data_IF_369714010160
#
_entry.id   IF_369714010160
#
_cell.length_a   1.000
_cell.length_b   1.000
_cell.length_c   1.000
_cell.angle_alpha   90.00
_cell.angle_beta   90.00
_cell.angle_gamma   90.00
#
_symmetry.space_group_name_H-M   'P 1'
#
loop_
_entity.id
_entity.type
_entity.pdbx_description
1 polymer ?
#
# COMPACT_ATOMS: atom_id res chain seq x y z
N UNK A 1 -7.05 17.81 8.26
CA UNK A 1 -6.67 17.85 9.73
C UNK A 1 -6.76 16.59 10.67
N UNK A 2 -6.21 15.54 11.13
CA UNK A 2 -6.76 14.49 11.65
C UNK A 2 -5.97 14.53 13.37
N UNK A 3 -6.59 14.83 14.84
CA UNK A 3 -5.81 14.41 15.58
C UNK A 3 -5.50 12.92 15.69
N UNK A 4 -4.51 12.86 16.37
CA UNK A 4 -4.33 11.18 16.73
C UNK A 4 -4.74 11.34 18.55
N UNK A 5 -4.84 9.69 18.42
CA UNK A 5 -5.13 9.62 19.60
C UNK A 5 -4.79 9.82 20.93
N UNK A 6 -2.97 10.16 20.57
CA UNK A 6 -2.25 10.40 21.35
C UNK A 6 -2.36 12.21 21.58
N UNK A 7 -3.01 12.73 20.93
CA UNK A 7 -3.01 14.54 21.41
C UNK A 7 -4.24 14.08 22.37
N UNK A 8 -5.62 13.66 22.33
CA UNK A 8 -6.67 12.93 23.20
C UNK A 8 -6.39 12.74 24.72
N UNK A 9 -5.36 11.64 24.71
CA UNK A 9 -4.49 11.12 26.06
C UNK A 9 -4.07 12.56 26.57
N UNK A 10 -2.92 13.43 25.89
CA UNK A 10 -2.16 13.99 26.61
C UNK A 10 -3.30 15.61 26.83
N UNK A 11 -4.02 15.97 25.93
CA UNK A 11 -4.99 16.80 26.60
C UNK A 11 -5.63 16.28 27.91
N UNK A 12 -6.10 15.20 27.92
CA UNK A 12 -7.25 14.76 28.76
C UNK A 12 -6.33 14.95 29.98
N UNK A 13 -4.94 14.00 30.33
CA UNK A 13 -4.23 14.07 31.10
C UNK A 13 -3.86 15.67 31.86
N UNK A 14 -4.03 16.74 30.97
CA UNK A 14 -4.12 18.40 31.48
C UNK A 14 -4.38 18.42 32.13
N UNK A 15 -6.03 18.48 31.65
CA UNK A 15 -7.22 18.55 32.39
C UNK A 15 -7.14 18.14 33.52
N UNK A 16 -7.07 17.21 33.70
CA UNK A 16 -7.13 16.09 34.66
C UNK A 16 -5.96 16.74 35.90
N UNK A 17 -4.76 16.68 35.49
CA UNK A 17 -3.91 17.60 36.48
C UNK A 17 -4.36 19.21 36.69
N UNK A 18 -4.75 19.99 36.02
CA UNK A 18 -5.42 21.45 36.26
C UNK A 18 -6.73 20.87 37.40
N UNK A 19 -7.37 20.02 37.21
CA UNK A 19 -9.17 19.76 38.12
C UNK A 19 -8.52 19.50 39.36
N UNK A 20 -7.60 18.58 39.54
CA UNK A 20 -6.52 18.28 40.41
C UNK A 20 -6.17 19.74 41.70
N UNK A 21 -5.47 20.12 40.36
CA UNK A 21 -5.12 21.86 41.11
C UNK A 21 -6.11 22.46 41.91
N UNK A 22 -7.07 22.69 41.58
CA UNK A 22 -8.45 22.98 42.64
C UNK A 22 -8.37 22.42 44.03
N UNK A 23 -7.80 21.07 44.73
CA UNK A 23 -7.20 20.71 45.99
C UNK A 23 -5.91 20.95 46.25
N UNK A 24 -5.45 21.10 45.45
CA UNK A 24 -3.39 21.19 45.31
C UNK A 24 -2.79 21.90 44.70
N UNK A 25 -3.00 23.57 45.34
CA UNK A 25 -2.54 24.84 44.50
C UNK A 25 -0.95 24.67 43.33
N UNK A 26 -0.19 23.86 44.37
CA UNK A 26 0.94 23.77 43.12
C UNK A 26 1.17 23.22 41.83
N UNK A 27 -0.14 22.01 41.85
CA UNK A 27 -0.79 21.55 40.73
C UNK A 27 -1.53 22.24 39.96
N UNK A 28 -2.18 23.30 40.04
CA UNK A 28 -2.92 24.12 39.20
C UNK A 28 -1.62 25.05 38.63
N UNK A 29 -0.52 25.75 39.46
CA UNK A 29 0.82 26.14 38.53
C UNK A 29 1.08 25.06 37.28
N UNK A 30 1.63 23.92 37.93
CA UNK A 30 2.14 22.83 36.88
C UNK A 30 1.32 23.01 35.65
N UNK A 31 -0.32 22.64 35.97
CA UNK A 31 -1.17 22.37 35.08
C UNK A 31 -1.65 23.42 33.37
N UNK A 32 -0.90 24.82 34.20
CA UNK A 32 -1.11 25.79 33.75
C UNK A 32 0.33 25.77 32.65
N UNK A 33 1.18 25.20 33.22
CA UNK A 33 2.83 25.48 32.24
C UNK A 33 3.13 24.45 31.17
N UNK A 34 2.66 23.46 31.66
CA UNK A 34 2.01 22.25 30.79
C UNK A 34 0.84 22.65 29.78
N UNK A 35 0.03 23.13 29.93
CA UNK A 35 -1.09 23.23 29.13
C UNK A 35 -0.41 24.35 27.77
N UNK A 36 0.71 25.31 28.49
CA UNK A 36 1.39 26.34 27.26
C UNK A 36 2.34 25.91 26.99
N UNK A 37 3.53 24.79 27.15
CA UNK A 37 4.23 23.79 26.84
C UNK A 37 3.01 22.86 25.54
N UNK A 38 2.28 22.28 26.11
CA UNK A 38 1.59 21.74 24.65
C UNK A 38 0.87 22.30 23.79
N UNK A 39 0.72 23.31 24.31
CA UNK A 39 -0.07 24.44 22.86
C UNK A 39 1.33 24.40 21.95
N UNK A 40 2.53 25.14 22.55
CA UNK A 40 3.93 25.82 21.47
C UNK A 40 4.18 24.28 21.05
N UNK A 41 4.42 22.98 21.26
CA UNK A 41 4.04 21.89 20.81
C UNK A 41 3.36 21.50 19.67
N UNK A 42 2.16 21.47 19.87
CA UNK A 42 1.06 21.66 18.83
C UNK A 42 0.66 22.41 17.83
N UNK A 43 1.41 24.07 17.89
CA UNK A 43 1.84 25.06 17.04
C UNK A 43 2.95 24.08 16.29
N UNK A 44 3.88 24.10 16.53
CA UNK A 44 5.40 23.44 16.25
C UNK A 44 4.94 22.55 14.78
N UNK A 45 4.53 21.46 15.33
CA UNK A 45 4.19 20.16 14.45
C UNK A 45 2.87 20.78 13.49
N UNK A 46 2.28 21.25 13.56
CA UNK A 46 1.22 22.08 12.70
C UNK A 46 1.68 22.98 11.41
N UNK A 47 2.50 23.90 12.38
CA UNK A 47 3.60 24.63 11.25
C UNK A 47 4.47 23.91 9.93
N UNK A 48 5.10 23.09 11.39
CA UNK A 48 6.02 21.90 10.51
C UNK A 48 5.36 21.26 8.91
N UNK A 49 4.06 20.74 9.72
CA UNK A 49 3.48 20.15 8.67
C UNK A 49 2.72 20.69 7.56
N UNK A 50 2.34 21.78 7.69
CA UNK A 50 1.38 22.65 6.77
C UNK A 50 2.39 23.74 5.76
N UNK A 51 3.47 24.19 6.50
CA UNK A 51 4.67 25.12 5.68
C UNK A 51 4.94 24.40 4.29
N UNK A 52 4.91 23.22 4.14
CA UNK A 52 5.94 23.04 2.51
C UNK A 52 4.29 21.75 2.11
N UNK A 53 4.22 20.99 1.13
CA UNK A 53 3.85 20.11 0.41
C UNK A 53 5.25 19.19 0.22
N UNK A 54 5.52 18.10 1.75
CA UNK A 54 6.77 17.22 1.41
C UNK A 54 6.41 16.27 1.33
N UNK A 55 5.25 15.73 1.33
CA UNK A 55 4.89 14.01 0.68
C UNK A 55 4.54 14.11 -0.90
N UNK A 56 4.79 13.47 -1.72
CA UNK A 56 4.72 12.28 -2.47
C UNK A 56 4.07 10.88 -2.73
N UNK A 57 3.24 10.91 -3.40
CA UNK A 57 3.24 9.42 -3.30
C UNK A 57 2.61 9.06 -4.81
N UNK A 58 3.48 7.45 -5.49
CA UNK A 58 3.86 7.26 -7.02
C UNK A 58 3.22 5.41 -6.61
N UNK A 59 1.96 5.39 -7.13
CA UNK A 59 2.00 3.63 -7.21
C UNK A 59 2.42 3.27 -8.80
N UNK A 60 3.06 2.06 -8.43
CA UNK A 60 3.65 1.65 -9.88
C UNK A 60 3.24 -0.09 -9.94
N UNK A 61 2.82 -0.45 -10.99
CA UNK A 61 2.24 -1.60 -11.13
C UNK A 61 2.38 -1.93 -12.88
N UNK A 62 2.01 -3.15 -13.17
CA UNK A 62 2.00 -3.83 -14.37
C UNK A 62 0.50 -3.60 -15.37
N UNK A 63 0.90 -3.00 -16.12
CA UNK A 63 -0.51 -2.97 -17.16
C UNK A 63 -1.34 -3.94 -17.21
N UNK A 64 -0.68 -4.98 -16.75
CA UNK A 64 -1.49 -6.24 -16.88
C UNK A 64 -1.74 -7.18 -15.75
N UNK A 65 -2.89 -7.66 -14.95
CA UNK A 65 -2.91 -8.45 -13.99
C UNK A 65 -3.27 -9.83 -14.70
N UNK A 66 -2.48 -10.76 -13.96
CA UNK A 66 -2.97 -12.01 -14.21
C UNK A 66 -4.38 -12.62 -12.97
N UNK A 67 -5.22 -13.01 -13.66
CA UNK A 67 -6.50 -13.58 -12.92
C UNK A 67 -6.02 -14.96 -12.24
N UNK A 68 -6.22 -14.97 -10.62
CA UNK A 68 -5.68 -16.12 -9.63
C UNK A 68 -4.45 -16.05 -9.39
N UNK A 69 -3.67 -15.16 -10.15
CA UNK A 69 -1.98 -15.21 -9.54
C UNK A 69 -1.77 -13.84 -8.51
N UNK A 70 -1.24 -13.88 -8.20
CA UNK A 70 -0.97 -12.48 -7.05
C UNK A 70 -0.15 -11.64 -7.84
N UNK A 71 -0.12 -10.37 -7.90
CA UNK A 71 0.04 -9.30 -9.01
C UNK A 71 1.15 -7.96 -7.82
N UNK A 72 2.00 -8.13 -8.28
CA UNK A 72 2.84 -7.00 -7.49
C UNK A 72 2.39 -5.60 -7.83
N UNK A 73 2.35 -4.99 -6.70
CA UNK A 73 2.47 -3.46 -6.95
C UNK A 73 3.28 -2.76 -5.45
N UNK A 74 3.28 -1.45 -6.12
CA UNK A 74 4.57 -0.72 -5.58
C UNK A 74 4.00 0.40 -5.43
N UNK A 75 3.99 1.01 -4.09
CA UNK A 75 3.51 2.66 -3.79
C UNK A 75 4.87 2.98 -3.45
N UNK A 76 5.62 4.03 -4.17
CA UNK A 76 7.11 4.95 -4.13
C UNK A 76 6.41 6.39 -2.94
N UNK A 77 7.11 6.54 -1.80
CA UNK A 77 6.46 7.85 -1.00
C UNK A 77 7.82 8.44 -0.69
N UNK A 78 8.13 9.64 -1.49
CA UNK A 78 9.04 10.90 -1.18
C UNK A 78 8.72 11.97 0.16
N UNK A 79 9.65 11.96 0.69
CA UNK A 79 9.76 12.72 2.05
C UNK A 79 10.87 14.14 1.34
N UNK A 80 10.09 15.04 1.16
CA UNK A 80 11.14 16.37 0.87
C UNK A 80 10.72 17.35 2.14
N UNK A 81 10.60 16.99 3.40
CA UNK A 81 10.85 17.43 4.58
C UNK A 81 12.37 17.33 4.70
N UNK A 82 12.87 18.07 5.49
CA UNK A 82 14.21 18.20 6.19
C UNK A 82 14.31 17.56 7.59
N UNK A 83 12.94 16.95 7.99
CA UNK A 83 13.03 15.58 9.22
C UNK A 83 12.41 14.46 8.95
N UNK A 84 12.77 13.62 9.46
CA UNK A 84 11.61 12.01 9.52
C UNK A 84 10.43 12.35 9.47
N UNK A 85 9.83 11.80 9.00
CA UNK A 85 7.89 11.61 9.20
C UNK A 85 7.52 10.06 9.02
N UNK A 86 6.32 10.24 9.57
CA UNK A 86 5.69 8.77 10.36
C UNK A 86 4.31 9.18 8.93
N UNK A 87 4.36 8.13 8.37
CA UNK A 87 3.12 8.42 7.10
C UNK A 87 2.64 6.58 7.45
N UNK A 88 1.02 7.00 6.94
CA UNK A 88 0.57 6.03 6.92
C UNK A 88 -0.03 6.05 5.34
N UNK A 89 -0.14 4.87 4.59
CA UNK A 89 -0.88 4.97 3.30
C UNK A 89 -1.57 3.96 2.85
N UNK A 90 -2.66 4.64 2.53
CA UNK A 90 -4.12 4.17 2.19
C UNK A 90 -4.09 3.87 0.72
N UNK A 91 -4.37 2.93 0.05
CA UNK A 91 -4.25 2.89 -1.57
C UNK A 91 -6.07 2.34 -2.06
N UNK A 92 -6.68 3.45 -2.69
CA UNK A 92 -7.37 2.90 -3.27
C UNK A 92 -7.37 2.27 -4.02
N UNK A 93 -7.71 0.80 -3.81
CA UNK A 93 -8.16 -0.19 -4.78
C UNK A 93 -9.33 -0.36 -5.50
N UNK A 94 -9.44 -1.27 -6.83
CA UNK A 94 -10.75 -1.51 -7.18
C UNK A 94 -11.69 -2.19 -6.27
N UNK A 95 -13.00 -2.12 -6.03
CA UNK A 95 -13.74 -3.15 -5.03
C UNK A 95 -13.87 -4.60 -5.15
N UNK A 96 -13.46 -4.88 -6.55
CA UNK A 96 -13.75 -6.46 -6.86
C UNK A 96 -12.27 -7.15 -6.29
N UNK A 97 -11.25 -6.35 -6.05
CA UNK A 97 -10.05 -7.49 -5.05
C UNK A 97 -10.55 -7.54 -3.95
N UNK A 98 -11.75 -7.42 -3.12
CA UNK A 98 -12.20 -7.10 -1.78
C UNK A 98 -11.11 -7.18 -0.49
N UNK A 99 -10.29 -6.74 -0.60
CA UNK A 99 -9.08 -6.15 0.12
C UNK A 99 -9.57 -4.94 1.06
N UNK A 100 -9.83 -5.12 2.03
CA UNK A 100 -10.56 -3.56 2.94
C UNK A 100 -8.96 -3.77 3.73
N UNK A 101 -7.99 -4.35 4.24
CA UNK A 101 -7.10 -3.70 5.38
C UNK A 101 -5.86 -3.40 4.12
N UNK A 102 -5.95 -2.36 3.60
CA UNK A 102 -4.71 -1.85 2.85
C UNK A 102 -4.14 -0.12 3.82
N UNK A 103 -3.87 -0.80 4.83
CA UNK A 103 -3.04 0.50 5.45
C UNK A 103 -1.29 0.02 5.73
N UNK A 104 -0.98 1.20 4.92
CA UNK A 104 0.41 0.37 5.50
C UNK A 104 0.88 1.61 6.10
N UNK A 105 1.60 1.43 7.44
CA UNK A 105 2.83 2.67 8.12
C UNK A 105 4.25 2.05 7.93
N UNK A 106 4.94 3.28 7.14
CA UNK A 106 6.26 3.47 6.71
C UNK A 106 6.86 4.43 7.55
N UNK A 107 8.12 4.61 8.05
CA UNK A 107 8.80 5.78 8.51
C UNK A 107 9.82 6.15 7.41
N UNK A 108 9.47 8.02 6.92
CA UNK A 108 10.63 8.01 5.60
C UNK A 108 11.49 9.28 6.44
N UNK A 109 12.99 8.82 6.23
CA UNK A 109 14.06 10.04 6.82
C UNK A 109 13.80 10.97 6.16
N UNK A 110 14.62 12.01 6.77
CA UNK A 110 14.79 13.54 5.81
C UNK A 110 15.22 13.82 3.86
N UNK A 111 14.37 14.05 3.74
CA UNK A 111 15.11 14.12 2.27
C UNK A 111 15.19 12.69 1.43
N UNK A 112 14.20 11.65 2.25
CA UNK A 112 14.55 10.42 1.44
C UNK A 112 13.47 9.86 1.19
N UNK A 113 12.97 8.66 0.29
CA UNK A 113 12.36 7.73 -0.01
C UNK A 113 12.27 6.31 0.24
N UNK A 114 11.01 5.99 0.40
CA UNK A 114 10.26 4.30 0.77
C UNK A 114 9.41 4.16 -0.38
N UNK A 115 10.02 2.74 -0.44
CA UNK A 115 8.75 1.79 -1.17
C UNK A 115 8.35 1.00 -0.49
N UNK A 116 6.98 0.75 -0.66
CA UNK A 116 5.71 -0.24 0.38
C UNK A 116 5.58 -1.39 -1.10
N UNK A 117 5.69 -2.33 -0.93
CA UNK A 117 5.17 -3.60 -2.09
C UNK A 117 4.19 -4.30 -1.45
N UNK A 118 2.88 -4.17 -2.04
CA UNK A 118 1.80 -5.23 -1.66
C UNK A 118 1.09 -6.45 -2.44
N UNK A 119 0.49 -7.06 -2.76
CA UNK A 119 0.54 -8.25 -3.57
C UNK A 119 -1.36 -8.15 -3.87
N UNK A 120 -2.33 -8.14 -4.85
CA UNK A 120 -3.30 -8.12 -4.95
C UNK A 120 -3.49 -9.80 -6.07
N UNK A 121 -4.85 -10.41 -5.50
CA UNK A 121 -5.02 -11.05 -6.51
C UNK A 121 -6.49 -10.72 -7.41
N UNK A 122 -6.65 -11.10 -8.66
CA UNK A 122 -8.02 -10.65 -9.27
C UNK A 122 -8.74 -12.18 -9.18
N UNK A 123 -10.35 -12.00 -8.94
CA UNK A 123 -10.89 -13.35 -8.77
C UNK A 123 -11.64 -13.00 -10.62
N UNK A 124 -11.56 -12.18 -10.58
CA UNK A 124 -12.33 -11.92 -12.06
C UNK A 124 -12.10 -10.85 -12.72
N UNK A 125 -12.07 -11.60 -14.54
CA UNK A 125 -11.32 -11.11 -15.36
C UNK A 125 -12.22 -9.45 -15.51
N UNK A 126 -11.44 -7.94 -16.35
CA UNK A 126 -12.47 -7.37 -16.50
C UNK A 126 -11.13 -6.00 -16.47
N UNK A 127 -11.80 -4.67 -16.53
CA UNK A 127 -11.00 -3.41 -16.40
C UNK A 127 -11.49 -2.86 -15.15
N UNK A 128 -10.28 -2.86 -14.35
CA UNK A 128 -10.51 -1.83 -12.73
C UNK A 128 -9.99 -0.77 -12.85
N UNK A 129 -10.56 0.37 -12.57
CA UNK A 129 -9.87 1.38 -11.50
C UNK A 129 -9.42 1.62 -10.27
N UNK A 130 -8.32 1.82 -10.60
CA UNK A 130 -7.53 2.16 -8.97
C UNK A 130 -7.79 3.87 -8.91
N UNK A 131 -8.26 4.01 -7.38
CA UNK A 131 -8.38 5.25 -6.87
C UNK A 131 -7.30 6.15 -6.82
N UNK A 132 -6.94 7.19 -5.93
CA UNK A 132 -6.29 8.19 -5.19
C UNK A 132 -5.30 7.10 -4.44
N UNK A 133 -3.89 7.58 -4.17
CA UNK A 133 -3.60 7.32 -3.02
C UNK A 133 -3.76 8.30 -1.94
N UNK A 134 -3.85 8.01 -0.91
CA UNK A 134 -3.93 8.83 0.29
C UNK A 134 -2.66 8.60 1.67
N UNK A 135 -2.06 9.43 1.95
CA UNK A 135 -1.17 9.41 2.30
C UNK A 135 -1.31 10.40 3.96
N UNK A 136 -1.42 9.56 5.10
CA UNK A 136 -1.21 10.50 6.39
C UNK A 136 0.04 10.80 6.90
N UNK A 137 0.78 11.91 6.29
CA UNK A 137 2.03 12.23 7.73
C UNK A 137 2.03 12.81 8.57
N UNK A 138 2.42 12.58 9.47
CA UNK A 138 3.18 12.60 10.96
C UNK A 138 4.16 12.77 11.69
N UNK A 139 4.49 13.65 12.46
CA UNK A 139 5.65 14.49 12.78
C UNK A 139 6.19 15.05 13.97
N UNK A 140 7.48 14.77 14.34
CA UNK A 140 7.71 14.96 16.41
C UNK A 140 7.04 13.90 17.05
N UNK A 141 6.36 14.31 18.35
CA UNK A 141 5.28 12.92 18.86
C UNK A 141 4.05 12.71 18.04
N UNK A 142 3.70 13.70 17.21
CA UNK A 142 2.78 12.92 16.13
C UNK A 142 1.07 13.25 16.70
N UNK A 143 1.30 14.01 17.38
CA UNK A 143 -0.39 14.51 17.56
C UNK A 143 -1.20 15.43 16.74
N UNK A 144 -0.49 15.79 15.52
CA UNK A 144 -1.27 16.28 14.01
C UNK A 144 -0.83 15.16 12.81
N UNK A 145 -1.59 14.66 12.18
CA UNK A 145 -1.88 14.38 11.21
C UNK A 145 -2.63 15.18 9.42
N UNK A 146 -1.42 14.77 8.93
CA UNK A 146 -1.80 15.75 7.53
C UNK A 146 -2.37 14.72 6.96
N UNK A 147 -3.54 14.97 5.89
CA UNK A 147 -3.38 14.26 4.94
C UNK A 147 -3.23 15.03 3.28
N UNK A 148 -2.29 14.19 2.85
CA UNK A 148 -1.82 14.32 1.20
C UNK A 148 -2.77 13.52 0.40
N UNK A 149 -3.55 13.66 -0.29
CA UNK A 149 -3.99 13.07 -1.83
C UNK A 149 -3.31 13.40 -2.86
N UNK A 150 -2.84 11.91 -3.44
CA UNK A 150 -1.98 12.29 -4.77
C UNK A 150 -2.96 11.11 -5.50
N UNK A 151 -3.48 12.19 -6.88
CA UNK A 151 -4.24 11.74 -7.92
C UNK A 151 -3.03 10.81 -8.54
N UNK A 152 -3.75 9.31 -8.66
CA UNK A 152 -2.90 8.06 -8.86
C UNK A 152 -3.52 7.16 -9.51
N UNK A 153 -5.00 7.93 -10.26
CA UNK A 153 -6.20 7.10 -11.02
C UNK A 153 -5.37 6.00 -12.02
N UNK A 154 -5.49 5.04 -12.11
CA UNK A 154 -5.29 4.24 -13.25
C UNK A 154 -5.89 2.91 -13.70
N UNK A 155 -6.02 2.45 -14.64
CA UNK A 155 -7.53 1.60 -15.33
C UNK A 155 -6.02 0.78 -15.41
N UNK A 156 -6.46 -0.68 -14.73
CA UNK A 156 -5.93 -2.08 -14.98
C UNK A 156 -6.35 -3.27 -16.06
N UNK A 157 -6.05 -4.03 -16.58
CA UNK A 157 -6.69 -4.63 -17.10
C UNK A 157 -6.23 -6.34 -16.68
N UNK A 158 -7.15 -7.09 -16.27
CA UNK A 158 -7.25 -8.50 -15.52
C UNK A 158 -7.79 -9.55 -16.95
N UNK A 159 -6.45 -9.91 -17.01
CA UNK A 159 -6.60 -10.83 -18.25
C UNK A 159 -6.54 -12.55 -17.13
N UNK A 160 -7.39 -13.60 -18.24
CA UNK A 160 -7.19 -14.92 -17.55
C UNK A 160 -5.56 -15.13 -17.28
N UNK A 161 -5.47 -16.06 -16.66
CA UNK A 161 -3.70 -16.51 -16.33
C UNK A 161 -2.92 -16.60 -17.42
N UNK A 162 -2.07 -15.55 -17.71
CA UNK A 162 -1.38 -15.59 -18.73
C UNK A 162 -0.14 -16.90 -18.76
N UNK A 163 0.04 -16.61 -16.89
CA UNK A 163 1.38 -17.24 -16.40
C UNK A 163 1.24 -19.07 -16.65
N UNK A 164 0.25 -19.40 -16.60
CA UNK A 164 -0.30 -20.78 -16.69
C UNK A 164 -0.14 -20.98 -18.28
N UNK A 165 -0.87 -20.36 -19.63
CA UNK A 165 -0.33 -20.09 -20.86
C UNK A 165 0.98 -20.51 -21.04
N UNK A 166 1.87 -19.73 -20.48
CA UNK A 166 3.19 -19.49 -20.64
C UNK A 166 3.89 -20.56 -20.38
N UNK A 167 3.51 -21.01 -19.34
CA UNK A 167 4.36 -22.26 -18.89
C UNK A 167 4.21 -23.13 -19.20
N UNK A 168 2.52 -23.36 -20.56
CA UNK A 168 2.29 -24.62 -21.13
C UNK A 168 2.64 -24.40 -22.31
N UNK A 169 3.27 -23.21 -22.99
CA UNK A 169 4.06 -23.40 -24.13
C UNK A 169 5.28 -23.11 -24.05
N UNK A 170 5.98 -22.68 -22.94
CA UNK A 170 7.18 -23.50 -23.09
C UNK A 170 7.51 -24.88 -22.31
N UNK A 171 6.30 -25.71 -22.06
CA UNK A 171 6.34 -26.78 -21.35
C UNK A 171 6.34 -27.82 -23.37
N UNK A 172 5.25 -27.33 -23.69
CA UNK A 172 4.93 -27.61 -24.77
C UNK A 172 6.23 -27.57 -25.74
N UNK A 173 6.67 -26.57 -26.01
CA UNK A 173 8.10 -26.25 -26.62
C UNK A 173 9.58 -27.31 -26.01
N UNK A 174 9.67 -27.48 -24.80
CA UNK A 174 10.11 -28.09 -24.66
C UNK A 174 10.24 -29.69 -25.22
N UNK A 175 10.07 -30.64 -25.79
CA UNK A 175 9.80 -31.46 -26.27
C UNK A 175 9.59 -32.83 -25.58
N UNK A 176 8.73 -32.51 -24.45
CA UNK A 176 8.74 -33.41 -23.06
C UNK A 176 6.76 -34.27 -23.13
N UNK A 177 5.92 -33.67 -24.88
CA UNK A 177 4.96 -34.01 -24.68
C UNK A 177 5.27 -35.69 -25.09
N UNK A 178 6.37 -36.58 -25.05
CA UNK A 178 6.33 -37.88 -25.41
C UNK A 178 6.04 -38.38 -24.08
N UNK A 179 6.60 -37.85 -22.81
CA UNK A 179 6.39 -38.56 -21.97
C UNK A 179 5.07 -38.81 -20.97
N UNK A 180 3.89 -38.24 -21.67
CA UNK A 180 3.19 -37.40 -20.91
C UNK A 180 2.29 -39.12 -21.36
N UNK A 181 2.46 -39.36 -23.10
CA UNK A 181 1.31 -40.15 -23.81
C UNK A 181 -0.31 -39.48 -23.83
N UNK A 182 -0.11 -38.21 -24.38
CA UNK A 182 -1.41 -37.80 -24.81
C UNK A 182 -1.64 -37.44 -26.35
N UNK A 183 -0.80 -37.94 -26.98
CA UNK A 183 -0.23 -38.39 -28.39
C UNK A 183 -0.23 -39.86 -28.91
N UNK A 184 -1.22 -40.85 -29.19
CA UNK A 184 -0.91 -41.87 -29.45
C UNK A 184 -1.05 -41.10 -30.86
N UNK A 185 0.64 -41.57 -31.34
CA UNK A 185 0.55 -41.40 -33.20
C UNK A 185 0.01 -42.43 -33.52
N UNK A 186 -1.25 -42.89 -34.42
CA UNK A 186 -1.25 -43.73 -35.32
C UNK A 186 -0.32 -44.01 -36.26
N UNK A 187 0.71 -44.97 -36.51
CA UNK A 187 1.81 -45.27 -37.43
C UNK A 187 0.88 -46.09 -38.51
N UNK A 188 0.61 -45.40 -39.69
CA UNK A 188 0.07 -45.92 -40.60
C UNK A 188 0.43 -47.11 -41.26
N UNK A 189 -0.50 -48.13 -41.07
CA UNK A 189 0.10 -50.09 -41.81
C UNK A 189 0.64 -49.91 -43.24
N UNK A 190 2.33 -50.06 -43.09
CA UNK A 190 2.34 -50.84 -44.60
C UNK A 190 2.10 -52.01 -44.89
N UNK A 191 0.63 -52.08 -45.43
CA UNK A 191 0.53 -53.34 -46.13
C UNK A 191 1.37 -53.59 -47.46
N UNK A 192 2.44 -54.22 -47.65
CA UNK A 192 3.00 -54.29 -49.17
C UNK A 192 3.79 -56.06 -48.67
N UNK A 193 2.57 -56.80 -48.82
CA UNK A 193 2.90 -58.57 -48.67
C UNK A 193 1.62 -58.53 -49.76
N UNK A 194 1.60 -58.52 -50.63
CA UNK A 194 0.93 -59.54 -51.28
C UNK A 194 1.21 -59.44 -53.36
N UNK A 195 2.93 -59.52 -53.21
CA UNK A 195 2.98 -59.65 -55.09
C UNK A 195 4.65 -60.18 -54.86
N UNK A 196 3.90 -61.90 -54.85
CA UNK A 196 5.00 -62.65 -55.89
C UNK A 196 4.78 -64.57 -55.67
N UNK A 197 4.08 -64.67 -56.80
CA UNK A 197 3.72 -66.36 -57.15
C UNK A 197 3.82 -67.43 -56.35
#
# INVERSE_FOLDING_TARGET
>A
MFLTRRFYIVIITIIGIIAAGYWLSPLFVVGKVLLALFLLILLTEIVMLYWRRGIQARRSCSDRFSNGDDNVVRVHIDNSFPYKVKVEVIDEIPFVFQRRDICFKATVDAKDSTTIEYKLKPKERGVYGFGNIRTFATVGLGMVSRRFTTKAKRDVKVYPSYLMLRQYELLAMSNNLQELGIKKIRRVGHNTDFEQI
#
